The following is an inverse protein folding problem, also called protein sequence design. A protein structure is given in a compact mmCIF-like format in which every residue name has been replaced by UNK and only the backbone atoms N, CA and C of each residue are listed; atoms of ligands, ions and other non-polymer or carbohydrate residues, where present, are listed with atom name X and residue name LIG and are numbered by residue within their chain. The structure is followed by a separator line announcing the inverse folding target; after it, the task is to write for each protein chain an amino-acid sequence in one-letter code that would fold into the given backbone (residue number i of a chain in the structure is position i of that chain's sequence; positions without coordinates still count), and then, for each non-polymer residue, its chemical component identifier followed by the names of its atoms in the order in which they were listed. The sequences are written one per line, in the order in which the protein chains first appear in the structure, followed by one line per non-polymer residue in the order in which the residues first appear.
data_IF_293585425762
#
_entry.id   IF_293585425762
#
_cell.length_a   1.000
_cell.length_b   1.000
_cell.length_c   1.000
_cell.angle_alpha   90.00
_cell.angle_beta   90.00
_cell.angle_gamma   90.00
#
_symmetry.space_group_name_H-M   'P 1'
#
loop_
_entity.id
_entity.type
_entity.pdbx_description
1 polymer ?
#
# COMPACT_ATOMS: atom_id res chain seq x y z
N UNK A 1 2.56 0.33 -14.84
CA UNK A 1 2.49 1.26 -13.45
C UNK A 1 2.14 0.38 -12.49
N UNK A 2 2.56 0.52 -11.30
CA UNK A 2 2.25 -0.08 -10.09
C UNK A 2 0.61 -0.03 -9.79
N UNK A 3 -0.09 -0.71 -9.29
CA UNK A 3 -1.73 -0.75 -9.18
C UNK A 3 -1.54 -1.29 -7.96
N UNK A 4 -2.76 -0.65 -7.41
CA UNK A 4 -3.73 -1.23 -5.91
C UNK A 4 -4.75 -1.77 -6.55
N UNK A 5 -5.39 -3.11 -5.61
CA UNK A 5 -6.71 -3.05 -5.82
C UNK A 5 -7.31 -2.63 -4.87
N UNK A 6 -8.97 -2.48 -5.16
CA UNK A 6 -9.83 -1.81 -4.33
C UNK A 6 -9.87 -2.76 -2.92
N UNK A 7 -9.97 -4.18 -2.87
CA UNK A 7 -9.75 -4.81 -1.45
C UNK A 7 -8.27 -4.39 -0.98
N UNK A 8 -7.26 -4.10 -1.67
CA UNK A 8 -6.35 -3.71 -0.95
C UNK A 8 -5.81 -2.42 -0.31
N UNK A 9 -6.81 -1.04 -0.91
CA UNK A 9 -7.36 0.22 -0.77
C UNK A 9 -8.25 0.06 0.24
N UNK A 10 -9.31 -1.07 0.38
CA UNK A 10 -9.93 -0.93 1.48
C UNK A 10 -9.65 -1.01 3.12
N UNK A 11 -8.71 -2.62 2.90
CA UNK A 11 -8.14 -2.85 3.86
C UNK A 11 -6.83 -1.88 4.60
N UNK A 12 -6.03 -1.37 3.77
CA UNK A 12 -5.60 -0.10 4.39
C UNK A 12 -6.13 1.25 4.93
N UNK A 13 -7.15 1.19 4.58
CA UNK A 13 -7.79 1.89 4.89
C UNK A 13 -8.69 1.95 6.17
N UNK A 14 -9.05 0.76 6.58
CA UNK A 14 -9.22 0.10 7.57
C UNK A 14 -8.24 -0.23 8.79
N UNK A 15 -7.08 -0.67 8.17
CA UNK A 15 -6.04 -1.05 9.04
C UNK A 15 -5.65 0.61 9.43
N UNK A 16 -5.74 1.96 8.48
CA UNK A 16 -5.53 3.17 9.18
C UNK A 16 -6.30 3.77 10.20
N UNK A 17 -7.52 3.08 9.86
CA UNK A 17 -8.42 3.59 11.27
C UNK A 17 -8.38 2.91 12.48
N UNK A 18 -7.74 1.82 12.32
CA UNK A 18 -7.83 1.00 13.83
C UNK A 18 -6.27 1.29 14.07
N UNK A 19 -4.74 1.84 13.46
CA UNK A 19 -3.92 1.87 14.12
C UNK A 19 -3.57 3.25 14.44
N UNK A 20 -3.17 3.82 15.66
CA UNK A 20 -2.43 4.52 15.94
C UNK A 20 -1.35 4.94 15.48
N UNK A 21 -1.49 6.25 14.86
CA UNK A 21 -0.99 7.27 14.15
C UNK A 21 -1.01 8.85 14.16
N UNK A 22 0.54 9.06 14.02
CA UNK A 22 0.31 10.07 14.15
C UNK A 22 -0.38 11.34 12.82
N UNK A 23 -0.86 12.36 13.18
CA UNK A 23 -1.41 13.06 11.97
C UNK A 23 -0.50 13.22 10.57
N UNK A 24 -0.66 13.28 9.87
CA UNK A 24 -0.02 13.06 8.40
C UNK A 24 0.54 11.97 7.84
N UNK A 25 0.68 10.80 9.17
CA UNK A 25 1.17 9.42 8.69
C UNK A 25 0.25 8.62 7.93
N UNK A 26 1.00 8.14 7.21
CA UNK A 26 0.14 7.18 6.09
C UNK A 26 1.00 6.21 5.92
N UNK A 27 0.56 4.77 5.41
CA UNK A 27 1.15 3.45 5.41
C UNK A 27 1.79 3.66 4.21
N UNK A 28 3.73 3.22 4.24
CA UNK A 28 4.54 3.01 3.07
C UNK A 28 4.76 1.85 2.89
N UNK A 29 4.58 1.49 1.42
CA UNK A 29 4.99 0.17 0.96
C UNK A 29 6.44 0.28 0.80
N UNK A 30 6.76 -0.59 1.86
CA UNK A 30 8.90 -0.86 1.81
C UNK A 30 9.24 -2.34 0.89
N UNK A 31 10.33 -1.97 0.54
CA UNK A 31 10.91 -3.31 0.03
C UNK A 31 11.65 -3.65 1.20
N UNK A 32 11.57 -5.51 2.09
CA UNK A 32 11.94 -5.94 3.00
C UNK A 32 12.77 -7.05 2.87
N UNK A 33 14.04 -6.97 2.46
CA UNK A 33 15.00 -8.63 1.76
C UNK A 33 14.13 -9.20 0.67
N UNK A 34 13.44 -10.06 0.21
CA UNK A 34 12.96 -10.66 -0.84
C UNK A 34 11.74 -9.95 -0.75
N UNK A 35 11.39 -9.75 0.07
CA UNK A 35 9.68 -9.31 0.55
C UNK A 35 9.16 -7.86 0.56
N UNK A 36 8.18 -7.39 0.83
CA UNK A 36 7.46 -6.37 1.29
C UNK A 36 7.43 -6.35 2.28
N UNK A 37 7.15 -4.66 2.93
CA UNK A 37 6.76 -4.73 4.45
C UNK A 37 5.74 -3.38 4.03
N UNK A 38 5.20 -2.71 5.26
CA UNK A 38 4.52 -1.16 5.44
C UNK A 38 5.15 -0.93 6.39
N UNK A 39 5.36 0.39 7.05
CA UNK A 39 5.95 1.32 7.47
C UNK A 39 5.34 2.89 7.61
N UNK A 40 4.65 3.16 8.87
CA UNK A 40 4.04 4.70 8.54
C UNK A 40 5.39 5.70 8.50
N UNK A 41 4.50 6.53 7.47
CA UNK A 41 5.45 7.62 6.79
C UNK A 41 4.51 9.11 6.85
N UNK A 42 5.50 10.29 6.33
CA UNK A 42 4.86 11.26 5.95
C UNK A 42 5.34 10.99 4.26
N UNK A 43 4.38 11.45 3.33
CA UNK A 43 3.91 11.77 2.29
C UNK A 43 5.63 12.52 1.68
N UNK A 44 6.10 12.07 0.50
CA UNK A 44 7.14 13.01 -0.17
C UNK A 44 6.33 13.58 -1.61
N UNK A 45 7.24 14.49 -1.86
CA UNK A 45 6.87 14.95 -3.52
C UNK A 45 7.06 14.56 -4.44
N UNK A 46 7.81 12.60 -4.53
CA UNK A 46 7.81 12.08 -5.53
C UNK A 46 7.26 10.91 -4.74
N UNK A 47 6.62 10.46 -4.24
CA UNK A 47 5.81 9.67 -3.58
C UNK A 47 4.76 9.42 -4.93
N UNK A 48 3.98 8.46 -5.47
CA UNK A 48 3.05 7.79 -5.59
C UNK A 48 2.00 7.89 -4.29
N UNK A 49 0.99 8.43 -4.40
CA UNK A 49 -0.41 8.09 -3.07
C UNK A 49 -1.15 8.10 -3.87
N UNK A 50 -1.73 6.62 -3.22
CA UNK A 50 -3.00 6.13 -2.98
C UNK A 50 -4.22 6.29 -2.24
N UNK A 51 -5.66 6.93 -2.43
CA UNK A 51 -6.71 7.11 -1.78
C UNK A 51 -8.21 6.12 -1.85
N UNK A 52 -8.54 6.25 -0.88
CA UNK A 52 -9.64 5.57 -0.35
C UNK A 52 -10.47 5.99 -0.02
N UNK A 53 -11.55 6.82 -0.38
CA UNK A 53 -12.92 7.57 0.07
C UNK A 53 -12.18 8.96 0.36
N UNK A 54 -11.30 9.53 -0.63
CA UNK A 54 -11.05 10.74 -0.22
C UNK A 54 -9.47 10.77 0.52
N UNK A 55 -8.96 9.90 1.40
CA UNK A 55 -8.18 9.96 2.18
C UNK A 55 -6.86 9.13 1.50
N UNK A 56 -5.73 9.50 1.81
CA UNK A 56 -4.16 8.70 1.56
C UNK A 56 -4.32 7.47 2.64
N UNK A 57 -4.69 6.33 1.46
CA UNK A 57 -3.91 5.25 2.25
C UNK A 57 -2.62 4.37 1.90
N UNK A 58 -2.12 5.02 1.01
CA UNK A 58 -0.69 4.37 1.01
C UNK A 58 0.37 5.40 -0.12
N UNK A 59 1.40 5.05 0.17
CA UNK A 59 2.45 5.96 -0.33
C UNK A 59 3.75 4.89 -0.85
N UNK A 60 3.85 4.98 -2.09
CA UNK A 60 5.25 4.70 -2.64
C UNK A 60 5.84 5.21 -3.49
N UNK A 61 7.25 5.31 -3.14
CA UNK A 61 8.25 5.85 -3.74
C UNK A 61 8.08 5.34 -5.13
N UNK A 62 9.16 6.88 -5.98
CA UNK A 62 8.99 6.27 -7.43
C UNK A 62 9.92 5.33 -7.58
N UNK A 63 10.61 5.44 -6.75
CA UNK A 63 11.81 4.52 -7.43
C UNK A 63 11.17 2.92 -7.60
N UNK A 64 10.37 2.99 -6.23
CA UNK A 64 9.63 1.48 -6.01
C UNK A 64 8.80 1.35 -7.06
N UNK A 65 7.95 2.12 -7.10
CA UNK A 65 6.82 2.54 -8.31
C UNK A 65 7.46 1.69 -8.99
N UNK A 66 8.56 2.47 -9.81
CA UNK A 66 9.02 2.20 -11.38
C UNK A 66 9.70 0.41 -11.03
N UNK A 67 10.52 0.36 -9.83
CA UNK A 67 10.79 -1.12 -9.92
C UNK A 67 9.50 -2.26 -10.10
N UNK A 68 8.67 -1.81 -9.27
CA UNK A 68 6.88 -3.04 -9.61
C UNK A 68 5.91 -2.43 -10.23
N UNK A 69 6.43 -1.53 -11.61
CA UNK A 69 5.60 -0.77 -12.30
C UNK A 69 4.75 -2.31 -13.01
N UNK A 70 5.10 -3.16 -12.93
CA UNK A 70 4.57 -4.55 -13.53
C UNK A 70 3.58 -5.53 -12.44
N UNK A 71 3.62 -4.78 -11.40
CA UNK A 71 2.68 -5.59 -10.18
C UNK A 71 1.63 -4.95 -9.54
N UNK A 72 0.73 -5.84 -9.17
CA UNK A 72 -0.43 -5.29 -7.94
C UNK A 72 -0.04 -5.69 -6.45
N UNK A 73 -0.47 -4.28 -5.71
CA UNK A 73 -0.68 -4.84 -4.66
C UNK A 73 -2.40 -5.22 -4.61
N UNK A 74 -2.60 -6.40 -3.89
CA UNK A 74 -4.17 -6.70 -3.40
C UNK A 74 -4.11 -7.62 -1.69
N UNK A 75 -5.68 -7.61 -1.57
CA UNK A 75 -5.75 -7.88 -0.33
C UNK A 75 -6.22 -9.17 -0.38
N UNK A 76 -6.46 -10.48 0.64
CA UNK A 76 -7.09 -11.48 0.63
C UNK A 76 -7.56 -11.67 1.44
N UNK A 77 -8.63 -11.81 2.44
CA UNK A 77 -9.33 -12.07 3.52
C UNK A 77 -9.46 -13.79 3.88
N UNK A 78 -9.02 -13.92 5.27
CA UNK A 78 -9.10 -15.22 5.84
C UNK A 78 -9.22 -15.35 6.92
N UNK A 79 -10.44 -16.24 7.46
CA UNK A 79 -10.83 -15.97 8.54
C UNK A 79 -10.88 -14.53 9.55
N UNK A 80 -10.96 -13.56 8.69
CA UNK A 80 -11.73 -11.88 8.99
C UNK A 80 -9.85 -11.77 9.58
N UNK A 81 -9.39 -12.07 8.80
CA UNK A 81 -7.63 -11.56 8.98
C UNK A 81 -7.79 -10.94 6.78
N UNK A 82 -6.76 -9.30 6.94
CA UNK A 82 -6.86 -9.36 5.91
C UNK A 82 -5.05 -9.66 5.62
N UNK A 83 -4.37 -10.28 4.70
CA UNK A 83 -2.91 -10.53 4.12
C UNK A 83 -2.96 -10.13 2.96
N UNK A 84 -1.87 -8.87 2.53
CA UNK A 84 -1.44 -8.02 1.10
C UNK A 84 -0.64 -9.34 0.84
N UNK A 85 -0.93 -9.02 -0.63
CA UNK A 85 -0.07 -9.65 -1.56
C UNK A 85 0.60 -9.05 -2.77
N UNK A 86 1.55 -9.24 -2.89
CA UNK A 86 2.42 -8.45 -4.51
C UNK A 86 2.11 -10.09 -5.35
N UNK A 87 1.44 -9.55 -6.42
CA UNK A 87 0.61 -10.50 -7.99
C UNK A 87 1.98 -9.63 -9.17
N UNK A 88 2.26 -10.74 -10.04
CA UNK A 88 2.69 -9.61 -11.30
C UNK A 88 1.19 -9.22 -11.96
N UNK A 89 1.34 -8.39 -12.57
CA UNK A 89 -0.02 -7.94 -13.40
C UNK A 89 0.07 -8.60 -14.56
N UNK A 90 0.75 -9.35 -15.07
CA UNK A 90 1.09 -9.80 -16.60
C UNK A 90 0.11 -10.93 -16.71
N UNK A 91 -0.66 -10.79 -17.84
CA UNK A 91 -1.20 -11.77 -18.18
C UNK A 91 -0.89 -12.78 -18.93
#
# INVERSE_FOLDING_TARGET
MFQVTDAALKALHKGRIDAEHAEGEVMRLISEGDGFGFKLGTARLTDMVFQYEGQDVLLVASALNRTMGHMHLDAVNRNGKNSFVLESASS
#
